data_IF_691860984634
#
_entry.id   IF_691860984634
#
_cell.length_a   1.000
_cell.length_b   1.000
_cell.length_c   1.000
_cell.angle_alpha   90.00
_cell.angle_beta   90.00
_cell.angle_gamma   90.00
#
_symmetry.space_group_name_H-M   'P 1'
#
loop_
_entity.id
_entity.type
_entity.pdbx_description
1 polymer ?
#
# COMPACT_ATOMS: atom_id res chain seq x y z
N UNK A 1 27.44 14.38 -4.16
CA UNK A 1 28.59 13.83 -3.42
C UNK A 1 28.42 12.81 -1.97
N UNK A 2 27.26 13.10 -1.04
CA UNK A 2 26.98 12.57 0.51
C UNK A 2 26.32 11.34 0.18
N UNK A 3 25.66 10.69 -1.37
CA UNK A 3 24.98 9.52 -1.17
C UNK A 3 25.80 8.51 -0.78
N UNK A 4 26.86 8.88 -1.07
CA UNK A 4 27.86 6.97 -0.57
C UNK A 4 28.15 6.79 0.93
N UNK A 5 27.71 8.10 1.79
CA UNK A 5 27.95 7.89 3.34
C UNK A 5 26.32 7.52 3.80
N UNK A 6 25.63 7.76 3.08
CA UNK A 6 24.14 6.79 3.70
C UNK A 6 23.56 6.25 3.03
N UNK A 7 24.30 5.00 1.67
CA UNK A 7 23.76 4.25 1.66
C UNK A 7 23.25 2.76 1.78
N UNK A 8 24.64 2.76 3.20
CA UNK A 8 24.30 1.58 3.55
C UNK A 8 23.52 1.86 5.18
N UNK A 9 22.65 0.92 5.49
CA UNK A 9 22.00 0.92 7.19
C UNK A 9 23.16 0.82 8.16
N UNK A 10 24.67 0.31 7.53
CA UNK A 10 25.86 0.78 8.92
C UNK A 10 26.67 1.92 9.18
N UNK A 11 26.26 2.80 7.67
CA UNK A 11 26.60 3.85 7.66
C UNK A 11 25.96 4.96 9.26
N UNK A 12 24.59 4.22 10.02
CA UNK A 12 24.05 5.38 10.55
C UNK A 12 24.89 5.30 11.98
N UNK A 13 25.89 4.22 12.23
CA UNK A 13 26.85 4.17 13.42
C UNK A 13 28.02 5.20 13.12
N UNK A 14 28.08 5.98 11.81
CA UNK A 14 28.59 7.33 11.60
C UNK A 14 28.75 8.31 12.22
N UNK A 15 27.33 8.19 12.49
CA UNK A 15 26.43 9.57 12.99
C UNK A 15 26.35 9.63 14.67
N UNK A 16 26.72 11.14 15.23
CA UNK A 16 27.18 10.84 16.54
C UNK A 16 26.48 11.84 17.03
N UNK A 17 26.16 12.19 18.55
CA UNK A 17 24.81 12.21 19.27
C UNK A 17 25.99 13.39 20.60
N UNK A 18 25.67 14.72 20.79
CA UNK A 18 26.07 15.44 21.89
C UNK A 18 25.25 14.82 23.53
N UNK A 19 26.17 14.50 24.13
CA UNK A 19 25.47 13.84 25.64
C UNK A 19 25.67 15.49 26.64
N UNK A 20 24.95 14.84 27.54
CA UNK A 20 24.98 15.89 28.75
C UNK A 20 26.30 16.49 29.21
N UNK A 21 27.30 15.47 29.05
CA UNK A 21 28.57 15.92 29.63
C UNK A 21 29.39 16.41 28.68
N UNK A 22 28.76 16.83 27.28
CA UNK A 22 29.14 17.19 26.27
C UNK A 22 29.94 16.55 24.66
N UNK A 23 30.31 15.18 25.45
CA UNK A 23 30.63 13.94 24.69
C UNK A 23 29.97 13.42 23.66
N UNK A 24 31.06 13.22 22.08
CA UNK A 24 30.45 12.48 21.32
C UNK A 24 30.17 11.59 21.48
N UNK A 25 28.61 10.66 21.56
CA UNK A 25 28.28 9.68 21.63
C UNK A 25 27.91 8.65 19.97
N UNK A 26 28.38 7.85 19.71
CA UNK A 26 28.12 7.23 18.40
C UNK A 26 26.59 7.10 18.65
N UNK A 27 25.78 7.02 17.43
CA UNK A 27 24.26 6.53 17.42
C UNK A 27 24.20 4.95 17.32
N UNK A 28 25.21 4.22 16.78
CA UNK A 28 25.18 2.92 16.98
C UNK A 28 25.14 2.22 18.62
N UNK A 29 25.93 3.09 19.37
CA UNK A 29 25.43 2.72 21.05
C UNK A 29 24.16 2.61 21.47
N UNK A 30 23.11 3.69 21.03
CA UNK A 30 21.59 4.17 21.56
C UNK A 30 20.42 3.30 21.03
N UNK A 31 20.68 2.38 19.49
CA UNK A 31 19.92 2.23 18.79
C UNK A 31 20.04 0.76 18.13
N UNK A 32 19.03 0.06 18.32
CA UNK A 32 19.38 -1.70 17.59
C UNK A 32 18.37 -1.37 16.31
N UNK A 33 19.01 -2.02 15.03
CA UNK A 33 18.47 -2.38 13.42
C UNK A 33 17.55 -3.59 13.80
N UNK A 34 16.41 -3.82 13.06
CA UNK A 34 15.67 -4.66 12.88
C UNK A 34 15.42 -4.88 11.42
N UNK A 35 15.63 -5.68 10.35
CA UNK A 35 15.03 -5.76 8.82
C UNK A 35 13.50 -6.05 8.92
N UNK A 36 12.47 -5.20 8.59
CA UNK A 36 11.23 -5.48 8.32
C UNK A 36 10.76 -5.25 7.03
N UNK A 37 9.79 -5.70 6.31
CA UNK A 37 9.42 -5.81 5.52
C UNK A 37 7.54 -5.83 5.53
N UNK A 38 7.68 -4.30 4.94
CA UNK A 38 6.23 -3.47 5.02
C UNK A 38 5.58 -3.12 3.76
N UNK A 39 4.84 -2.95 3.42
CA UNK A 39 3.93 -1.89 2.04
C UNK A 39 4.31 -0.38 2.17
N UNK A 40 5.13 -0.46 0.82
CA UNK A 40 5.93 1.00 0.84
C UNK A 40 4.47 2.01 0.71
N UNK A 41 3.34 1.65 0.53
CA UNK A 41 2.36 2.57 0.74
C UNK A 41 1.25 1.69 1.34
N UNK A 42 -0.06 2.36 1.91
CA UNK A 42 -1.19 1.98 2.58
C UNK A 42 -2.27 2.75 1.72
N UNK A 43 -2.76 1.66 0.57
CA UNK A 43 -4.46 2.37 -0.12
C UNK A 43 -5.53 2.21 0.97
N UNK A 44 -6.02 3.06 0.70
CA UNK A 44 -7.56 3.43 0.92
C UNK A 44 -8.45 4.02 0.45
N UNK A 45 -9.79 3.52 0.52
CA UNK A 45 -10.70 3.71 -0.34
C UNK A 45 -11.68 3.85 0.67
N UNK A 46 -12.58 5.06 1.15
CA UNK A 46 -13.28 4.98 1.90
C UNK A 46 -13.13 5.39 3.66
N UNK A 47 -11.92 5.36 3.85
CA UNK A 47 -11.09 5.38 4.70
C UNK A 47 -10.84 3.88 5.14
N UNK A 48 -11.56 2.58 4.39
CA UNK A 48 -10.78 1.32 4.60
C UNK A 48 -9.85 0.82 4.06
N UNK A 49 -8.64 -0.01 4.66
CA UNK A 49 -7.89 -0.74 3.64
C UNK A 49 -8.29 -1.03 2.53
N UNK A 50 -7.57 -0.74 1.43
CA UNK A 50 -8.35 -1.54 -0.20
C UNK A 50 -6.87 -1.89 -0.98
N UNK A 51 -7.34 -2.87 -1.64
CA UNK A 51 -6.53 -3.08 -3.02
C UNK A 51 -7.50 -2.47 -4.39
N UNK A 52 -6.82 -1.86 -5.13
CA UNK A 52 -7.59 -1.12 -6.29
C UNK A 52 -7.30 -2.63 -7.26
N UNK A 53 -8.38 -3.11 -8.20
CA UNK A 53 -8.52 -3.92 -9.12
C UNK A 53 -9.03 -3.17 -10.08
N UNK A 54 -8.21 -3.33 -11.13
CA UNK A 54 -8.82 -2.84 -12.91
C UNK A 54 -8.61 -4.24 -13.64
N UNK A 55 -9.88 -3.29 -15.01
CA UNK A 55 -9.69 -4.65 -15.64
C UNK A 55 -10.92 -4.00 -17.07
N UNK A 56 -10.95 -4.79 -18.23
CA UNK A 56 -11.42 -4.12 -19.18
C UNK A 56 -12.46 -5.63 -19.50
N UNK A 57 -13.78 -5.29 -19.96
CA UNK A 57 -14.62 -6.65 -20.05
C UNK A 57 -13.51 -7.42 -21.56
N UNK A 58 -13.85 -9.06 -21.70
CA UNK A 58 -12.97 -9.52 -22.88
C UNK A 58 -14.21 -9.65 -23.99
N UNK A 59 -13.41 -9.64 -25.11
CA UNK A 59 -13.80 -9.18 -26.41
C UNK A 59 -15.12 -10.05 -26.70
N UNK A 60 -16.40 -9.05 -27.20
CA UNK A 60 -17.63 -9.91 -27.38
C UNK A 60 -18.50 -9.60 -26.08
N UNK A 61 -18.08 -9.21 -24.74
CA UNK A 61 -18.68 -8.89 -23.87
C UNK A 61 -19.06 -7.98 -23.21
N UNK A 62 -20.50 -6.92 -23.16
CA UNK A 62 -20.77 -6.17 -22.57
C UNK A 62 -19.38 -5.68 -21.09
N UNK A 63 -19.89 -4.32 -20.68
CA UNK A 63 -19.31 -3.88 -19.76
C UNK A 63 -20.25 -4.45 -18.20
N UNK A 64 -21.82 -4.06 -18.44
CA UNK A 64 -22.27 -4.64 -17.45
C UNK A 64 -22.18 -6.63 -17.40
N UNK A 65 -21.96 -7.07 -18.48
CA UNK A 65 -22.01 -8.33 -18.07
C UNK A 65 -20.53 -8.59 -17.42
N UNK A 66 -19.68 -7.84 -17.66
CA UNK A 66 -17.76 -8.40 -16.95
C UNK A 66 -18.59 -7.43 -15.51
N UNK A 67 -19.26 -6.59 -14.96
CA UNK A 67 -19.58 -6.39 -13.78
C UNK A 67 -20.40 -6.93 -13.24
N UNK A 68 -21.43 -7.40 -13.81
CA UNK A 68 -22.21 -8.82 -13.43
C UNK A 68 -21.07 -10.03 -12.72
N UNK A 69 -20.50 -10.68 -13.64
CA UNK A 69 -19.52 -11.22 -13.40
C UNK A 69 -18.74 -11.37 -11.93
N UNK A 70 -17.91 -10.06 -12.03
CA UNK A 70 -16.93 -9.84 -10.45
C UNK A 70 -17.55 -9.91 -9.39
N UNK A 71 -19.19 -9.41 -9.58
CA UNK A 71 -20.13 -9.42 -8.69
C UNK A 71 -20.24 -10.87 -7.59
N UNK A 72 -20.30 -12.12 -8.87
CA UNK A 72 -20.34 -13.26 -8.65
C UNK A 72 -19.18 -13.83 -8.29
N UNK A 73 -17.98 -13.39 -8.53
CA UNK A 73 -16.53 -13.59 -8.55
C UNK A 73 -16.31 -13.50 -6.90
N UNK A 74 -16.55 -12.08 -6.90
CA UNK A 74 -16.85 -11.48 -5.29
C UNK A 74 -17.45 -12.37 -4.15
N UNK A 75 -18.53 -12.41 -4.18
CA UNK A 75 -19.44 -13.05 -3.86
C UNK A 75 -19.22 -14.55 -2.88
N UNK A 76 -18.36 -15.46 -3.83
CA UNK A 76 -17.97 -16.93 -3.88
C UNK A 76 -16.29 -16.69 -3.71
N UNK A 77 -15.36 -15.36 -3.60
CA UNK A 77 -13.90 -15.39 -3.23
C UNK A 77 -13.39 -14.68 -2.27
N UNK A 78 -14.44 -13.68 -1.81
CA UNK A 78 -13.96 -12.51 -0.77
C UNK A 78 -14.13 -13.25 0.75
N UNK A 79 -12.67 -13.02 1.83
CA UNK A 79 -13.19 -13.61 2.66
C UNK A 79 -14.36 -12.50 3.68
N UNK A 80 -14.58 -13.27 4.75
CA UNK A 80 -15.79 -12.74 5.94
C UNK A 80 -14.95 -11.24 6.40
N UNK A 81 -15.21 -9.89 6.17
CA UNK A 81 -15.22 -9.29 6.34
C UNK A 81 -14.59 -8.14 5.36
N UNK A 82 -14.36 -8.74 4.12
CA UNK A 82 -13.86 -8.06 2.82
C UNK A 82 -15.51 -7.41 2.50
N UNK A 83 -15.31 -6.26 1.79
CA UNK A 83 -16.12 -6.04 0.80
C UNK A 83 -15.49 -5.28 -0.62
N UNK A 84 -16.48 -5.05 -1.32
CA UNK A 84 -15.83 -4.48 -2.93
C UNK A 84 -16.85 -2.94 -3.26
N UNK A 85 -16.63 -2.22 -3.58
CA UNK A 85 -17.39 -1.18 -4.31
C UNK A 85 -16.46 -0.37 -5.79
N UNK A 86 -17.72 0.15 -6.22
CA UNK A 86 -17.18 0.11 -7.74
C UNK A 86 -16.66 1.91 -8.00
N UNK A 87 -16.08 2.24 -8.85
CA UNK A 87 -15.71 3.45 -8.63
C UNK A 87 -15.37 4.14 -10.02
N UNK A 88 -15.75 5.36 -10.33
CA UNK A 88 -15.42 5.95 -11.30
C UNK A 88 -16.68 5.63 -12.31
N UNK A 89 -16.01 5.23 -13.75
CA UNK A 89 -17.20 4.61 -15.09
C UNK A 89 -17.89 3.46 -14.43
N UNK A 90 -17.38 2.28 -14.18
CA UNK A 90 -17.87 1.30 -13.14
C UNK A 90 -19.19 1.82 -12.28
N UNK A 91 -18.91 2.82 -11.96
CA UNK A 91 -19.96 3.14 -10.46
C UNK A 91 -21.03 4.17 -11.39
N UNK A 92 -20.83 5.30 -12.71
CA UNK A 92 -21.87 5.66 -13.18
C UNK A 92 -22.61 4.05 -13.97
N UNK A 93 -21.95 2.94 -14.28
CA UNK A 93 -22.65 2.56 -15.28
C UNK A 93 -23.83 1.63 -14.07
N UNK A 94 -23.49 1.34 -12.86
CA UNK A 94 -24.54 0.93 -12.05
C UNK A 94 -25.11 1.67 -11.92
N UNK A 95 -25.10 3.07 -11.28
CA UNK A 95 -26.02 4.15 -11.31
C UNK A 95 -27.24 4.67 -12.46
N UNK A 96 -26.34 4.52 -13.37
CA UNK A 96 -27.63 4.41 -14.74
C UNK A 96 -28.40 3.61 -15.32
N UNK A 97 -27.73 1.95 -14.80
CA UNK A 97 -28.62 0.75 -14.85
C UNK A 97 -29.74 0.80 -14.06
N UNK A 98 -30.01 1.54 -12.86
CA UNK A 98 -30.79 1.59 -12.35
C UNK A 98 -32.01 2.22 -12.63
#
# INVERSE_FOLDING_TARGET
ADTRFRDNPSDIGRLYVRSSSGDMVPLSALTTRSAGLGPDSLKRYNLYRSATINGSPAPGVSSGEALNALEEIAATTLPAGMSYEWSGASLEEKQSSG
#
